data_IF_021354312574
#
_entry.id   IF_021354312574
#
_cell.length_a   1.000
_cell.length_b   1.000
_cell.length_c   1.000
_cell.angle_alpha   90.00
_cell.angle_beta   90.00
_cell.angle_gamma   90.00
#
_symmetry.space_group_name_H-M   'P 1'
#
loop_
_entity.id
_entity.type
_entity.pdbx_description
1 polymer ?
#
# COMPACT_ATOMS: atom_id res chain seq x y z
N UNK A 1 0.52 4.58 -3.25
CA UNK A 1 0.37 5.71 -1.54
C UNK A 1 -0.79 5.94 -2.06
N UNK A 2 -1.53 6.47 -0.53
CA UNK A 2 -2.96 7.26 -0.09
C UNK A 2 -2.73 7.47 1.09
N UNK A 3 -2.73 9.33 0.70
CA UNK A 3 -2.74 10.06 1.54
C UNK A 3 -4.34 10.90 2.01
N UNK A 4 -4.58 10.91 3.18
CA UNK A 4 -5.61 11.44 3.94
C UNK A 4 -5.52 12.86 3.88
N UNK A 5 -4.41 13.56 3.85
CA UNK A 5 -4.50 14.96 4.11
C UNK A 5 -2.89 15.36 3.76
N UNK A 6 -3.10 16.38 2.99
CA UNK A 6 -1.44 17.45 2.46
C UNK A 6 -0.11 16.17 1.43
N UNK A 7 -1.05 15.55 0.61
CA UNK A 7 -0.70 14.83 -0.24
C UNK A 7 0.75 16.14 -0.91
N UNK A 8 1.83 15.24 -1.52
CA UNK A 8 2.74 15.72 -2.26
C UNK A 8 2.83 14.60 -3.72
N UNK A 9 3.41 14.76 -4.81
CA UNK A 9 3.44 14.22 -5.51
C UNK A 9 5.36 14.17 -5.87
N UNK A 10 5.83 12.92 -4.55
CA UNK A 10 6.80 12.49 -4.50
C UNK A 10 7.09 11.19 -4.66
N UNK A 11 8.25 11.29 -5.89
CA UNK A 11 8.55 10.12 -6.55
C UNK A 11 9.82 9.74 -6.38
N UNK A 12 10.53 10.38 -5.48
CA UNK A 12 11.70 9.87 -4.46
C UNK A 12 11.26 8.76 -3.03
N UNK A 13 11.35 7.38 -3.20
CA UNK A 13 10.78 6.82 -2.29
C UNK A 13 12.42 7.21 -1.31
N UNK A 14 11.81 6.91 0.13
CA UNK A 14 12.70 6.97 1.36
C UNK A 14 11.93 6.57 2.72
N UNK A 15 12.82 6.32 3.30
CA UNK A 15 12.45 5.67 5.07
C UNK A 15 11.31 6.66 5.41
N UNK A 16 10.63 6.15 6.39
CA UNK A 16 9.41 6.88 7.02
C UNK A 16 10.12 7.25 8.38
N UNK A 17 9.14 8.42 8.80
CA UNK A 17 8.53 9.46 8.32
C UNK A 17 9.47 10.00 7.13
N UNK A 18 8.14 10.25 6.10
CA UNK A 18 8.78 10.77 5.30
C UNK A 18 8.62 12.32 5.41
N UNK A 19 9.20 13.53 5.13
CA UNK A 19 8.91 14.96 5.34
C UNK A 19 8.37 15.56 4.04
N UNK A 20 8.16 15.07 2.99
CA UNK A 20 7.50 14.90 1.72
C UNK A 20 5.62 14.94 1.87
N UNK A 21 5.19 14.33 2.83
CA UNK A 21 3.51 14.12 2.95
C UNK A 21 3.45 14.46 4.62
N UNK A 22 2.83 15.58 4.62
CA UNK A 22 2.38 16.66 5.69
C UNK A 22 1.51 15.95 6.42
N UNK A 23 0.92 14.90 6.44
CA UNK A 23 -0.38 14.75 6.87
C UNK A 23 0.02 13.38 6.86
N UNK A 24 -1.63 12.26 7.14
CA UNK A 24 -1.64 10.57 7.33
C UNK A 24 -1.59 10.40 5.65
N UNK A 25 -1.00 8.68 6.26
CA UNK A 25 -0.28 8.90 4.67
C UNK A 25 -0.06 7.41 4.82
N UNK A 26 -0.70 6.29 3.66
CA UNK A 26 -0.43 4.89 3.94
C UNK A 26 0.07 4.16 2.62
N UNK A 27 1.43 3.71 2.48
CA UNK A 27 2.29 3.40 1.57
C UNK A 27 2.23 1.70 1.74
N UNK A 28 1.38 1.73 0.59
CA UNK A 28 1.57 -0.07 -0.22
C UNK A 28 2.76 -0.15 -0.55
N UNK A 29 2.71 0.36 -1.81
CA UNK A 29 4.10 0.57 -2.41
C UNK A 29 4.44 2.41 -2.37
N UNK A 30 5.82 2.66 -1.83
CA UNK A 30 5.79 4.44 -2.73
C UNK A 30 5.75 4.24 -4.07
N UNK A 31 7.00 4.05 -4.36
CA UNK A 31 7.32 4.08 -5.81
C UNK A 31 6.97 2.86 -6.86
N UNK A 32 7.48 2.74 -8.17
CA UNK A 32 7.36 2.35 -9.06
C UNK A 32 6.47 2.14 -9.69
N UNK A 33 5.22 2.13 -9.32
CA UNK A 33 3.60 2.44 -10.02
C UNK A 33 3.88 2.61 -10.97
N UNK A 34 3.27 2.36 -11.83
CA UNK A 34 3.27 3.14 -13.59
C UNK A 34 1.77 2.49 -14.09
N UNK A 35 0.90 3.25 -15.11
CA UNK A 35 0.08 2.56 -15.74
C UNK A 35 0.56 3.16 -17.11
N UNK A 36 0.97 1.77 -17.77
CA UNK A 36 1.62 2.41 -19.66
C UNK A 36 -0.18 2.19 -20.62
N UNK A 37 -0.03 3.23 -21.35
CA UNK A 37 -0.85 3.94 -22.48
C UNK A 37 -1.07 2.30 -22.92
N UNK A 38 -2.61 2.11 -23.57
CA UNK A 38 -3.08 1.05 -23.97
C UNK A 38 -3.39 -0.09 -23.38
N UNK A 39 -3.21 -0.27 -21.85
CA UNK A 39 -2.90 -1.67 -21.20
C UNK A 39 -3.86 -1.58 -20.12
N UNK A 40 -4.25 -2.80 -19.21
CA UNK A 40 -5.22 -2.91 -18.22
C UNK A 40 -4.97 -2.23 -16.93
N UNK A 41 -4.02 -1.65 -16.93
CA UNK A 41 -3.40 -1.28 -15.63
C UNK A 41 -4.30 0.08 -15.35
N UNK A 42 -4.56 -0.44 -13.75
CA UNK A 42 -5.79 0.93 -12.60
C UNK A 42 -5.84 0.65 -11.65
N UNK A 43 -6.39 1.65 -11.04
CA UNK A 43 -6.95 1.85 -9.42
C UNK A 43 -8.29 1.52 -9.52
N UNK A 44 -8.80 0.84 -8.71
CA UNK A 44 -10.05 1.01 -8.51
C UNK A 44 -10.34 0.65 -7.00
N UNK A 45 -11.67 1.41 -6.59
CA UNK A 45 -12.00 2.08 -5.31
C UNK A 45 -13.41 1.72 -5.08
N UNK A 46 -13.61 0.98 -3.53
CA UNK A 46 -15.07 1.06 -2.77
C UNK A 46 -15.53 0.68 -2.08
N UNK A 47 -16.37 1.50 -1.51
CA UNK A 47 -17.09 0.59 -0.01
C UNK A 47 -17.88 -1.06 -0.13
N UNK A 48 -17.28 -1.54 0.34
CA UNK A 48 -17.87 -3.41 0.43
C UNK A 48 -18.27 -3.24 2.44
N UNK A 49 -19.65 -4.37 2.31
CA UNK A 49 -20.19 -4.45 3.23
C UNK A 49 -21.47 -3.67 3.76
N UNK A 50 -21.69 -3.74 5.04
CA UNK A 50 -23.13 -2.92 5.75
C UNK A 50 -22.39 -1.97 6.46
N UNK A 51 -23.36 -0.89 7.04
CA UNK A 51 -23.37 -0.14 8.34
C UNK A 51 -23.42 -1.07 9.29
N UNK A 52 -23.07 -0.49 10.50
CA UNK A 52 -21.45 0.24 10.41
C UNK A 52 -20.06 -0.14 10.51
N UNK A 53 -20.01 -1.84 9.88
CA UNK A 53 -18.80 -1.98 9.69
C UNK A 53 -18.59 -2.50 8.06
N UNK A 54 -18.69 -1.15 7.43
CA UNK A 54 -17.63 -0.91 6.09
C UNK A 54 -16.49 -1.57 5.71
N UNK A 55 -16.23 -1.76 4.88
CA UNK A 55 -14.71 -1.40 4.47
C UNK A 55 -14.66 -0.77 3.33
N UNK A 56 -13.46 0.56 3.14
CA UNK A 56 -13.04 1.36 2.16
C UNK A 56 -12.00 0.64 1.49
N UNK A 57 -12.36 -0.01 0.19
CA UNK A 57 -10.87 -0.59 -0.30
C UNK A 57 -10.32 0.28 -1.53
N UNK A 58 -9.23 0.17 -1.91
CA UNK A 58 -8.54 0.95 -3.01
C UNK A 58 -7.19 -0.21 -3.42
N UNK A 59 -7.77 -0.71 -4.63
CA UNK A 59 -7.10 -1.87 -5.41
C UNK A 59 -6.38 -1.52 -6.43
N UNK A 60 -4.99 -1.67 -6.45
CA UNK A 60 -4.21 -1.66 -7.16
C UNK A 60 -3.50 -2.34 -8.21
N UNK A 61 -3.66 -2.19 -9.35
CA UNK A 61 -3.40 -3.76 -10.61
C UNK A 61 -2.36 -2.29 -11.53
N UNK A 62 -1.13 -2.52 -11.35
CA UNK A 62 -0.31 -1.51 -11.94
C UNK A 62 1.03 -2.58 -12.53
N UNK A 63 1.70 -1.58 -13.55
CA UNK A 63 2.65 -2.16 -13.73
C UNK A 63 4.34 -1.28 -12.85
N UNK A 64 5.42 -2.13 -12.65
CA UNK A 64 6.49 -1.42 -12.46
C UNK A 64 6.83 -0.93 -13.56
N UNK A 65 7.24 0.74 -13.05
CA UNK A 65 7.40 1.98 -13.97
C UNK A 65 8.58 1.75 -15.34
N UNK A 66 9.77 0.50 -15.08
CA UNK A 66 10.56 0.34 -16.00
C UNK A 66 10.04 -0.85 -16.78
N UNK A 67 8.84 -1.69 -16.51
CA UNK A 67 8.60 -2.59 -17.26
C UNK A 67 6.94 -3.04 -17.08
N UNK A 68 6.65 -3.09 -18.53
CA UNK A 68 5.14 -3.44 -18.72
C UNK A 68 4.30 -4.91 -18.60
N UNK A 69 5.19 -5.37 -17.99
CA UNK A 69 5.39 -6.89 -17.95
C UNK A 69 6.01 -7.45 -16.60
N UNK A 70 5.57 -6.72 -15.73
CA UNK A 70 5.84 -6.86 -14.55
C UNK A 70 4.66 -5.82 -13.01
N UNK A 71 4.04 -7.37 -13.28
CA UNK A 71 2.47 -6.37 -12.45
C UNK A 71 3.30 -7.05 -11.08
N UNK A 72 2.16 -5.28 -10.93
CA UNK A 72 1.90 -5.34 -8.96
C UNK A 72 0.48 -5.02 -8.85
N UNK A 73 -0.56 -6.07 -8.00
CA UNK A 73 -1.46 -6.60 -7.78
C UNK A 73 -1.61 -6.22 -5.77
N UNK A 74 -2.44 -5.80 -5.56
CA UNK A 74 -2.28 -5.52 -3.87
C UNK A 74 -3.51 -4.76 -3.59
N UNK A 75 -3.90 -4.37 -2.29
CA UNK A 75 -4.97 -3.90 -1.52
C UNK A 75 -5.01 -2.53 -0.40
N UNK A 76 -5.26 -1.89 -0.45
CA UNK A 76 -5.18 -1.15 0.92
C UNK A 76 -6.68 -0.92 1.55
N UNK A 77 -7.00 -1.02 2.55
CA UNK A 77 -8.25 -1.33 3.22
C UNK A 77 -8.34 -0.65 4.71
N UNK A 78 -9.49 0.45 4.43
CA UNK A 78 -9.75 1.00 5.76
C UNK A 78 -10.94 0.66 6.04
N UNK A 79 -11.05 0.08 7.49
CA UNK A 79 -12.37 -1.00 8.66
C UNK A 79 -13.21 0.24 9.08
N UNK A 80 -14.39 0.84 8.79
CA UNK A 80 -14.97 1.77 9.27
C UNK A 80 -15.48 1.42 10.88
N UNK A 81 -15.42 0.42 11.42
CA UNK A 81 -15.44 0.23 12.74
C UNK A 81 -13.90 -0.02 13.79
N UNK A 82 -12.68 0.05 12.84
CA UNK A 82 -11.80 0.17 13.16
C UNK A 82 -10.48 1.33 12.95
N UNK A 83 -11.01 2.71 12.69
CA UNK A 83 -10.35 3.60 12.21
C UNK A 83 -8.77 3.69 12.26
N UNK A 84 -8.13 3.34 13.49
CA UNK A 84 -7.16 3.12 13.88
C UNK A 84 -6.30 1.69 12.66
N UNK A 85 -7.22 0.90 12.35
CA UNK A 85 -6.34 -0.13 11.26
C UNK A 85 -6.42 0.08 9.56
N UNK A 86 -5.08 -0.02 9.43
CA UNK A 86 -4.99 0.09 7.79
C UNK A 86 -4.33 -1.28 7.66
N UNK A 87 -5.21 -2.23 6.71
CA UNK A 87 -5.12 -3.50 6.25
C UNK A 87 -4.05 -3.06 4.64
N UNK A 88 -2.85 -4.20 4.33
CA UNK A 88 -2.72 -4.27 3.00
C UNK A 88 -2.85 -5.48 2.51
N UNK A 89 -3.03 -6.24 1.30
CA UNK A 89 -3.04 -6.96 1.01
C UNK A 89 -2.50 -7.28 -0.35
N UNK A 90 -1.25 -8.18 -0.59
CA UNK A 90 -0.44 -8.26 -1.52
C UNK A 90 -0.79 -9.56 -2.10
N UNK A 91 -1.21 -9.30 -3.52
CA UNK A 91 -1.26 -10.63 -4.12
C UNK A 91 -0.34 -11.18 -5.39
N UNK A 92 0.25 -9.97 -6.03
CA UNK A 92 1.51 -10.39 -6.40
C UNK A 92 2.44 -8.91 -6.55
N UNK A 93 3.60 -9.27 -6.45
CA UNK A 93 4.28 -7.74 -6.44
C UNK A 93 6.52 -8.27 -7.11
N UNK A 94 5.99 -8.24 -8.51
CA UNK A 94 6.85 -9.07 -8.94
C UNK A 94 8.34 -9.14 -9.07
N UNK A 95 8.87 -8.14 -8.04
CA UNK A 95 10.04 -7.86 -7.49
C UNK A 95 10.25 -7.94 -6.24
N UNK A 96 9.20 -8.28 -5.57
CA UNK A 96 9.06 -8.40 -3.99
C UNK A 96 9.50 -7.29 -3.48
N UNK A 97 8.69 -5.42 -3.91
CA UNK A 97 9.25 -4.31 -3.10
C UNK A 97 10.46 -3.64 -2.96
N UNK A 98 11.28 -4.63 -4.09
CA UNK A 98 13.02 -4.40 -3.74
C UNK A 98 13.56 -2.90 -3.42
N UNK A 99 12.65 -1.97 -4.16
CA UNK A 99 13.21 -0.62 -3.58
C UNK A 99 12.30 0.31 -3.21
N UNK A 100 10.80 -0.01 -2.85
CA UNK A 100 9.66 0.40 -2.17
C UNK A 100 9.82 0.08 -0.10
N UNK A 101 9.09 1.28 -0.37
CA UNK A 101 9.03 1.50 1.09
C UNK A 101 7.63 1.44 1.28
N UNK A 102 7.30 0.73 2.55
CA UNK A 102 6.20 -0.19 2.65
C UNK A 102 6.15 0.20 3.99
N UNK A 103 4.38 1.24 4.89
CA UNK A 103 4.70 1.46 6.15
C UNK A 103 3.15 2.82 6.25
N UNK A 104 2.79 2.84 7.43
CA UNK A 104 2.34 4.27 7.61
C UNK A 104 2.59 5.38 8.11
N UNK A 105 2.23 6.74 8.09
CA UNK A 105 2.77 7.47 9.23
C UNK A 105 1.49 8.75 9.39
N UNK A 106 1.77 9.31 10.64
CA UNK A 106 1.18 10.30 10.76
C UNK A 106 0.96 11.56 10.24
N UNK A 107 2.50 11.75 9.61
CA UNK A 107 2.58 13.45 9.34
C UNK A 107 4.47 13.42 9.29
N UNK A 108 4.87 13.88 8.04
CA UNK A 108 6.35 14.12 7.59
C UNK A 108 7.17 14.69 9.20
N UNK A 109 7.05 15.06 10.11
CA UNK A 109 7.58 14.62 11.20
C UNK A 109 7.13 13.90 12.39
N UNK A 110 5.90 13.18 12.25
CA UNK A 110 5.33 12.41 13.16
C UNK A 110 5.84 10.83 13.27
N UNK A 111 4.92 9.98 14.14
CA UNK A 111 5.04 8.64 14.36
C UNK A 111 4.78 7.95 13.35
N UNK A 112 5.36 6.68 12.49
CA UNK A 112 5.34 6.15 11.71
C UNK A 112 5.84 4.51 11.81
N UNK A 113 5.20 3.55 11.42
CA UNK A 113 5.35 1.90 11.46
C UNK A 113 5.69 1.74 10.35
N UNK A 114 7.09 1.10 9.98
CA UNK A 114 7.61 0.85 9.10
C UNK A 114 7.74 -0.95 8.51
N UNK A 115 7.17 -1.30 7.18
CA UNK A 115 7.11 -2.54 7.24
C UNK A 115 8.85 -3.22 6.86
N UNK A 116 9.00 -2.71 5.38
CA UNK A 116 10.33 -2.52 4.74
C UNK A 116 9.89 -1.21 4.25
N UNK A 117 12.05 -1.17 3.69
CA UNK A 117 12.41 -0.04 3.10
C UNK A 117 13.27 -0.97 1.69
N UNK A 118 13.51 -0.78 0.51
CA UNK A 118 14.58 -1.16 -0.05
C UNK A 118 14.61 -2.23 0.25
N UNK A 119 13.71 -3.18 -0.19
CA UNK A 119 13.93 -4.57 0.65
C UNK A 119 12.98 -5.83 -0.04
N UNK A 120 13.24 -6.98 -0.31
CA UNK A 120 12.49 -8.12 -1.20
C UNK A 120 11.77 -8.64 -0.13
N UNK A 121 10.48 -8.02 0.23
CA UNK A 121 9.84 -9.16 1.80
C UNK A 121 9.07 -9.59 1.19
N UNK A 122 7.81 -8.95 0.38
CA UNK A 122 6.64 -9.28 -0.30
C UNK A 122 6.93 -10.47 -0.70
N UNK A 123 6.67 -12.11 -1.08
CA UNK A 123 6.59 -12.37 -1.78
C UNK A 123 5.63 -12.73 -2.98
N UNK A 124 6.41 -13.35 -3.92
CA UNK A 124 5.97 -13.37 -5.38
C UNK A 124 5.00 -14.38 -5.15
N UNK A 125 3.52 -13.60 -5.94
CA UNK A 125 2.18 -14.42 -6.28
C UNK A 125 1.29 -14.13 -7.64
N UNK A 126 0.57 -14.33 -7.80
CA UNK A 126 -0.42 -14.33 -9.33
C UNK A 126 -1.06 -13.12 -9.02
N UNK A 127 -1.44 -12.17 -9.87
CA UNK A 127 -2.55 -11.46 -10.45
C UNK A 127 -3.81 -11.64 -10.23
N UNK A 128 -4.01 -13.29 -10.96
CA UNK A 128 -5.05 -13.64 -11.09
C UNK A 128 -5.85 -14.36 -9.70
N UNK A 129 -5.29 -14.67 -8.68
CA UNK A 129 -5.60 -15.06 -7.50
C UNK A 129 -6.40 -14.29 -6.74
N UNK A 130 -6.96 -14.70 -5.78
CA UNK A 130 -8.16 -13.88 -4.93
C UNK A 130 -7.68 -14.17 -3.45
N UNK A 131 -6.34 -15.32 -3.36
CA UNK A 131 -5.76 -14.90 -1.77
C UNK A 131 -4.27 -14.56 -1.85
N UNK A 132 -4.56 -13.61 -1.04
CA UNK A 132 -3.18 -12.87 -0.61
C UNK A 132 -1.92 -13.40 -0.19
N UNK A 133 -0.98 -13.54 -0.55
CA UNK A 133 0.28 -14.05 -0.55
C UNK A 133 0.75 -13.27 0.79
N UNK A 134 0.73 -12.06 1.45
CA UNK A 134 1.08 -11.49 2.49
C UNK A 134 -0.19 -10.44 2.77
N UNK A 135 -0.49 -10.67 3.93
CA UNK A 135 -1.29 -9.24 4.67
C UNK A 135 -0.58 -8.90 5.52
N UNK A 136 -0.52 -7.48 5.72
CA UNK A 136 0.06 -6.39 6.72
C UNK A 136 -1.51 -6.18 7.08
N UNK A 137 -1.51 -5.94 9.08
CA UNK A 137 -2.01 -4.51 9.46
C UNK A 137 -1.28 -4.02 10.11
N UNK A 138 -1.54 -2.91 9.72
CA UNK A 138 -1.00 -1.51 10.83
C UNK A 138 -1.95 -1.26 11.81
N UNK A 139 -1.41 -1.06 13.30
CA UNK A 139 -2.48 -0.61 14.15
C UNK A 139 -1.44 0.47 15.01
N UNK A 140 -2.02 1.92 14.56
CA UNK A 140 -1.57 3.54 15.05
C UNK A 140 -2.05 3.91 16.63
N UNK A 141 -2.78 3.19 16.66
CA UNK A 141 -2.85 3.17 18.35
C UNK A 141 -1.60 2.70 19.00
N UNK A 142 -1.26 1.44 18.60
CA UNK A 142 0.17 0.63 19.41
C UNK A 142 1.26 0.99 18.86
N UNK A 143 1.28 1.37 17.42
CA UNK A 143 2.67 2.09 16.49
C UNK A 143 3.12 0.26 16.59
N UNK A 144 2.34 -0.80 16.42
CA UNK A 144 2.63 -1.69 15.79
C UNK A 144 2.18 -2.25 14.31
N UNK A 145 3.01 -3.23 13.56
CA UNK A 145 2.28 -4.18 12.77
C UNK A 145 2.25 -5.47 12.67
N UNK A 146 1.23 -6.68 11.89
CA UNK A 146 1.62 -7.89 11.96
C UNK A 146 1.62 -8.25 10.47
N UNK A 147 1.88 -9.36 10.18
CA UNK A 147 2.01 -9.98 9.04
C UNK A 147 1.14 -11.64 8.93
N UNK A 148 0.91 -11.64 8.07
CA UNK A 148 0.63 -13.31 7.76
C UNK A 148 0.50 -13.56 6.27
N UNK A 149 0.87 -14.94 5.99
CA UNK A 149 0.80 -15.49 4.35
C UNK A 149 -0.36 -16.71 4.51
#
# INVERSE_FOLDING_TARGET
IICLAGCAGDWTNTALPSGSFSGPTAFGLWDDLYIYSGTSESVYYGATGTYPNRNMVFEFYMAHYSSSTRYFHFQIVFNEASPNIVTYKYYQVADGGASATVGVQSSGSGSSITYSVDSVTIPYGSSTTNTPTLTLTFNTNTGTYSSSG
#
